data_IF_678692287355
#
_entry.id   IF_678692287355
#
_cell.length_a   1.000
_cell.length_b   1.000
_cell.length_c   1.000
_cell.angle_alpha   90.00
_cell.angle_beta   90.00
_cell.angle_gamma   90.00
#
_symmetry.space_group_name_H-M   'P 1'
#
loop_
_entity.id
_entity.type
_entity.pdbx_description
1 polymer ?
#
# COMPACT_ATOMS: atom_id res chain seq x y z
N UNK A 1 1.78 27.48 19.63
CA UNK A 1 0.90 27.01 18.47
C UNK A 1 1.13 25.46 18.17
N UNK A 2 0.11 24.68 17.85
CA UNK A 2 0.03 23.05 17.88
C UNK A 2 0.47 22.85 16.49
N UNK A 3 1.90 22.23 16.25
CA UNK A 3 2.39 21.14 15.80
C UNK A 3 2.01 20.60 14.42
N UNK A 4 3.32 19.94 14.17
CA UNK A 4 2.90 18.80 13.13
C UNK A 4 2.75 19.14 11.02
N UNK A 5 4.29 19.54 10.85
CA UNK A 5 4.18 19.39 9.39
C UNK A 5 4.98 17.75 9.72
N UNK A 6 4.00 17.01 9.19
CA UNK A 6 4.02 15.47 8.91
C UNK A 6 4.82 15.05 8.17
N UNK A 7 5.77 13.40 8.49
CA UNK A 7 6.34 13.62 7.48
C UNK A 7 5.36 12.43 6.32
N UNK A 8 5.00 12.28 5.65
CA UNK A 8 4.59 11.55 4.78
C UNK A 8 4.95 10.54 4.03
N UNK A 9 6.36 11.15 3.12
CA UNK A 9 7.16 10.15 2.58
C UNK A 9 7.68 8.81 3.51
N UNK A 10 8.12 9.21 4.74
CA UNK A 10 8.71 7.86 5.32
C UNK A 10 7.29 7.09 6.25
N UNK A 11 6.36 7.29 6.00
CA UNK A 11 4.86 6.64 6.17
C UNK A 11 4.71 5.94 5.27
N UNK A 12 4.89 6.30 3.73
CA UNK A 12 4.50 5.39 2.88
C UNK A 12 5.43 4.07 2.33
N UNK A 13 6.54 5.03 2.97
CA UNK A 13 7.73 3.42 2.33
C UNK A 13 7.59 2.43 3.28
N UNK A 14 7.11 2.90 4.92
CA UNK A 14 7.31 1.83 5.62
C UNK A 14 5.77 1.21 5.11
N UNK A 15 4.59 1.66 5.33
CA UNK A 15 3.40 1.24 4.98
C UNK A 15 3.55 -0.04 3.77
N UNK A 16 4.16 0.84 2.02
CA UNK A 16 4.48 -0.58 1.34
C UNK A 16 5.45 -1.74 1.87
N UNK A 17 6.55 -1.47 2.89
CA UNK A 17 7.52 -2.09 3.17
C UNK A 17 6.48 -3.20 3.73
N UNK A 18 5.67 -2.74 4.97
CA UNK A 18 4.82 -3.71 5.78
C UNK A 18 3.65 -4.50 4.76
N UNK A 19 3.28 -3.76 3.89
CA UNK A 19 2.46 -4.36 2.54
C UNK A 19 2.85 -5.59 2.20
N UNK A 20 4.31 -5.31 1.55
CA UNK A 20 5.22 -6.67 1.10
C UNK A 20 5.21 -7.50 1.91
N UNK A 21 5.93 -7.45 3.07
CA UNK A 21 5.92 -8.37 3.98
C UNK A 21 4.85 -9.27 4.98
N UNK A 22 3.10 -8.45 4.51
CA UNK A 22 2.08 -9.07 4.75
C UNK A 22 1.44 -10.16 3.50
N UNK A 23 2.03 -10.04 2.24
CA UNK A 23 1.90 -11.12 1.38
C UNK A 23 2.49 -12.49 1.64
N UNK A 24 0.83 -13.33 1.46
CA UNK A 24 0.89 -14.63 1.29
C UNK A 24 0.25 -15.27 0.23
N UNK A 25 1.11 -16.48 -0.42
CA UNK A 25 0.13 -17.35 -0.87
C UNK A 25 -1.36 -17.43 -0.35
N UNK A 26 -2.39 -17.34 -1.35
CA UNK A 26 -3.73 -17.25 -1.47
C UNK A 26 -4.33 -16.01 -1.40
N UNK A 27 -3.46 -15.16 -0.67
CA UNK A 27 -3.63 -13.53 -1.03
C UNK A 27 -4.41 -13.09 -2.15
N UNK A 28 -5.69 -12.38 -2.11
CA UNK A 28 -6.19 -11.57 -3.00
C UNK A 28 -5.57 -10.33 -3.44
N UNK A 29 -5.41 -9.44 -4.46
CA UNK A 29 -4.36 -8.72 -4.61
C UNK A 29 -4.52 -7.75 -5.65
N UNK A 30 -4.32 -6.49 -5.21
CA UNK A 30 -4.38 -5.35 -6.22
C UNK A 30 -3.28 -4.83 -6.77
N UNK A 31 -2.77 -4.83 -8.06
CA UNK A 31 -1.48 -3.96 -8.27
C UNK A 31 -1.38 -3.00 -8.64
N UNK A 32 -0.37 -2.06 -8.57
CA UNK A 32 -0.12 -0.38 -8.85
C UNK A 32 -0.96 -0.40 -10.17
N UNK A 33 -0.99 -1.12 -11.28
CA UNK A 33 -1.64 -0.97 -12.61
C UNK A 33 -3.15 -1.23 -12.69
N UNK A 34 -3.66 -1.82 -11.11
CA UNK A 34 -5.56 -2.03 -10.97
C UNK A 34 -5.73 -3.58 -11.50
N UNK A 35 -4.61 -4.01 -11.72
CA UNK A 35 -4.89 -5.58 -11.92
C UNK A 35 -4.91 -6.57 -10.62
N UNK A 36 -5.82 -7.36 -10.30
CA UNK A 36 -6.33 -7.88 -9.32
C UNK A 36 -6.15 -9.51 -9.67
N UNK A 37 -5.53 -10.28 -8.86
CA UNK A 37 -5.45 -11.66 -8.97
C UNK A 37 -5.18 -12.27 -7.18
N UNK A 38 -4.92 -13.85 -7.66
CA UNK A 38 -4.61 -14.59 -6.55
C UNK A 38 -2.98 -14.96 -6.65
N UNK A 39 -2.22 -14.96 -5.26
CA UNK A 39 -0.69 -15.14 -5.32
C UNK A 39 -0.78 -16.20 -5.27
N UNK A 40 -0.44 -17.12 -6.43
CA UNK A 40 0.08 -18.76 -6.31
C UNK A 40 1.57 -19.30 -5.88
N UNK A 41 2.30 -17.68 -5.77
CA UNK A 41 3.80 -18.42 -5.22
C UNK A 41 4.79 -17.24 -5.35
N UNK A 42 5.58 -17.14 -3.86
CA UNK A 42 6.49 -16.04 -3.79
C UNK A 42 7.62 -16.40 -3.70
N UNK A 43 8.16 -15.75 -4.43
CA UNK A 43 9.76 -15.60 -4.35
C UNK A 43 10.45 -14.17 -3.41
N UNK A 44 11.93 -13.97 -3.39
CA UNK A 44 12.17 -13.07 -2.60
C UNK A 44 12.07 -11.79 -3.17
N UNK A 45 12.47 -11.24 -4.42
CA UNK A 45 12.04 -10.19 -5.21
C UNK A 45 10.83 -10.29 -5.90
N UNK A 46 10.21 -11.10 -6.55
CA UNK A 46 8.97 -11.24 -7.38
C UNK A 46 7.85 -12.01 -6.81
N UNK A 47 6.94 -11.93 -7.32
CA UNK A 47 5.80 -13.01 -6.59
C UNK A 47 5.23 -13.19 -7.95
N UNK A 48 4.08 -14.41 -7.88
CA UNK A 48 3.18 -14.91 -9.43
C UNK A 48 1.68 -14.83 -8.82
N UNK A 49 1.21 -13.95 -9.72
CA UNK A 49 -0.71 -14.02 -9.48
C UNK A 49 -1.15 -14.68 -10.70
N UNK A 50 -1.97 -15.22 -10.11
CA UNK A 50 -3.17 -16.10 -11.05
C UNK A 50 -4.02 -14.82 -11.66
N UNK A 51 -4.38 -14.04 -12.72
CA UNK A 51 -5.22 -13.53 -13.26
C UNK A 51 -6.72 -13.54 -14.02
N UNK A 52 -6.24 -15.27 -13.82
CA UNK A 52 -7.61 -15.91 -14.82
C UNK A 52 -6.85 -17.41 -15.02
N UNK A 53 -8.13 -18.08 -15.29
CA UNK A 53 -7.94 -19.56 -14.94
C UNK A 53 -6.59 -20.32 -16.50
N UNK A 54 -5.43 -20.51 -15.61
CA UNK A 54 -4.46 -20.91 -16.22
C UNK A 54 -3.29 -19.63 -16.55
N UNK A 55 -3.93 -18.36 -16.73
CA UNK A 55 -3.01 -17.23 -16.58
C UNK A 55 -2.61 -16.60 -15.68
N UNK A 56 -0.55 -17.11 -15.63
CA UNK A 56 -0.16 -16.44 -13.96
C UNK A 56 0.94 -15.42 -15.07
N UNK A 57 1.06 -14.08 -14.20
CA UNK A 57 2.12 -13.29 -14.58
C UNK A 57 2.93 -13.09 -13.09
N UNK A 58 4.54 -12.94 -13.41
CA UNK A 58 5.29 -13.01 -12.70
C UNK A 58 5.54 -10.98 -12.24
N UNK A 59 5.11 -10.33 -11.10
CA UNK A 59 5.51 -9.21 -10.88
C UNK A 59 6.38 -8.61 -9.81
N UNK A 60 6.82 -7.45 -9.75
CA UNK A 60 8.03 -7.42 -8.89
C UNK A 60 6.82 -7.14 -7.67
N UNK A 61 7.62 -7.63 -6.45
CA UNK A 61 6.74 -7.39 -5.06
C UNK A 61 6.37 -6.57 -4.73
N UNK A 62 7.01 -5.20 -5.47
CA UNK A 62 6.98 -3.83 -4.95
C UNK A 62 5.85 -3.27 -5.66
N UNK A 63 5.42 -4.00 -6.22
CA UNK A 63 4.09 -3.71 -7.92
C UNK A 63 2.31 -3.78 -6.47
N UNK A 64 2.70 -4.60 -5.73
CA UNK A 64 1.54 -4.70 -5.01
C UNK A 64 0.91 -3.32 -4.21
N UNK A 65 -0.30 -2.74 -4.55
CA UNK A 65 -0.99 -2.02 -3.90
C UNK A 65 -1.68 -1.84 -2.59
N UNK A 66 -2.21 -2.74 -2.85
CA UNK A 66 -2.90 -3.64 -1.86
C UNK A 66 -3.57 -4.91 -1.70
N UNK A 67 -3.81 -5.53 -0.70
CA UNK A 67 -4.47 -7.33 -0.30
C UNK A 67 -5.82 -6.60 -0.08
N UNK A 68 -6.95 -7.15 -0.99
CA UNK A 68 -8.27 -7.37 -0.68
C UNK A 68 -8.99 -8.15 0.43
N UNK A 69 -8.12 -9.67 0.27
CA UNK A 69 -8.46 -10.40 0.82
C UNK A 69 -7.27 -11.31 1.16
N UNK A 70 -6.80 -10.76 2.44
CA UNK A 70 -6.21 -11.83 3.68
C UNK A 70 -7.02 -13.39 3.99
N UNK A 71 -5.60 -14.40 3.37
CA UNK A 71 -6.40 -15.97 2.64
C UNK A 71 -6.65 -16.26 4.38
N UNK A 72 -7.63 -15.88 5.57
CA UNK A 72 -8.15 -16.50 6.42
C UNK A 72 -9.26 -15.44 7.40
N UNK A 73 -10.53 -15.45 6.62
CA UNK A 73 -12.24 -14.48 7.01
C UNK A 73 -12.02 -14.40 8.32
N UNK A 74 -13.06 -13.65 8.36
CA UNK A 74 -13.53 -11.78 8.34
C UNK A 74 -13.22 -10.82 9.29
N UNK A 75 -12.40 -9.37 8.84
CA UNK A 75 -12.62 -8.45 9.78
C UNK A 75 -13.01 -7.38 9.05
N UNK A 76 -14.21 -6.70 9.44
CA UNK A 76 -14.49 -5.45 8.28
C UNK A 76 -13.97 -4.13 8.25
N UNK A 77 -14.17 -3.53 7.50
CA UNK A 77 -13.31 -1.95 6.92
C UNK A 77 -13.28 -1.10 8.07
N UNK A 78 -12.06 -0.41 8.18
CA UNK A 78 -12.03 0.99 7.96
C UNK A 78 -11.79 1.47 7.05
N UNK A 79 -12.71 2.25 6.05
CA UNK A 79 -12.32 3.08 5.62
C UNK A 79 -11.59 4.30 5.49
N UNK A 80 -10.29 4.51 5.47
CA UNK A 80 -9.59 5.96 6.22
C UNK A 80 -9.41 6.53 4.88
N UNK A 81 -10.83 6.93 4.62
CA UNK A 81 -11.29 8.12 3.87
C UNK A 81 -10.46 9.73 4.01
N UNK A 82 -9.40 10.06 3.20
CA UNK A 82 -9.05 11.45 2.75
C UNK A 82 -9.44 12.68 4.07
N UNK A 83 -8.53 12.70 4.85
CA UNK A 83 -8.64 14.61 5.55
C UNK A 83 -7.53 15.00 5.13
N UNK A 84 -7.35 15.82 4.33
CA UNK A 84 -6.91 17.34 4.21
C UNK A 84 -5.47 17.42 4.25
N UNK A 85 -5.13 17.69 3.35
CA UNK A 85 -3.87 18.92 2.85
C UNK A 85 -3.38 19.87 4.12
N UNK A 86 -2.13 19.76 4.81
CA UNK A 86 -1.42 20.65 5.26
C UNK A 86 -0.74 21.92 3.91
N UNK A 87 -1.14 22.99 4.36
CA UNK A 87 -0.99 24.14 4.01
C UNK A 87 0.14 24.71 4.39
N UNK A 88 1.63 25.10 4.15
CA UNK A 88 2.70 25.05 5.12
C UNK A 88 2.45 26.85 5.91
N UNK A 89 3.10 27.18 6.49
CA UNK A 89 3.93 28.26 7.20
C UNK A 89 4.31 29.52 6.34
N UNK A 90 3.93 30.85 6.63
CA UNK A 90 4.32 31.77 5.99
C UNK A 90 5.15 33.00 7.50
N UNK A 91 6.52 32.82 7.38
CA UNK A 91 7.44 34.07 7.84
C UNK A 91 6.80 34.99 9.01
N UNK A 92 7.73 35.24 9.58
CA UNK A 92 7.65 36.63 11.04
C UNK A 92 8.89 37.50 10.04
N UNK A 93 8.21 38.25 9.11
CA UNK A 93 8.68 39.66 9.29
C UNK A 93 8.84 40.85 10.22
N UNK A 94 10.03 40.44 11.20
CA UNK A 94 10.04 41.63 11.80
C UNK A 94 10.62 43.09 11.49
N UNK A 95 9.24 44.05 12.30
CA UNK A 95 10.40 45.09 11.44
C UNK A 95 9.65 45.96 12.79
N UNK A 96 10.19 46.70 14.09
CA UNK A 96 10.37 48.06 14.63
C UNK A 96 11.29 48.20 14.70
#
# INVERSE_FOLDING_TARGET
MYALIIRPQQKRLREQQALVRALSVGDEVMTSSGIYGIVTELEDETFLIEVAEGIEMRMARGAVAKIETKGAAPAAPTPDADDDEPSDADDAHDNS
#
